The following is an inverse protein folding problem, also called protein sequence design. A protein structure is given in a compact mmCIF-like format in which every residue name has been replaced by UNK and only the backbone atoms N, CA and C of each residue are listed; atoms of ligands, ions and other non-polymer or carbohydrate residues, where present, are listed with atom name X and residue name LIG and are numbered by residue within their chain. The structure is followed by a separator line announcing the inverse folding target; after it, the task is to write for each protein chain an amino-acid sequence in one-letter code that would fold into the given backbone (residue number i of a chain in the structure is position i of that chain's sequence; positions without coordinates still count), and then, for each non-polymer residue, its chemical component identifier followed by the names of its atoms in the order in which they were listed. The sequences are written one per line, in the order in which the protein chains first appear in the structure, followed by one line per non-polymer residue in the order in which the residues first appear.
data_IF_948675519758
#
_entry.id   IF_948675519758
#
_cell.length_a   1.000
_cell.length_b   1.000
_cell.length_c   1.000
_cell.angle_alpha   90.00
_cell.angle_beta   90.00
_cell.angle_gamma   90.00
#
_symmetry.space_group_name_H-M   'P 1'
#
loop_
_entity.id
_entity.type
_entity.pdbx_description
1 polymer ?
#
# COMPACT_ATOMS: atom_id res chain seq x y z
N UNK A 1 3.90 4.06 92.58
CA UNK A 1 3.67 4.73 93.85
C UNK A 1 2.43 5.26 93.81
N UNK A 2 0.89 4.40 93.72
CA UNK A 2 0.03 4.73 95.10
C UNK A 2 -0.79 5.92 94.82
N UNK A 3 -2.10 4.35 94.36
CA UNK A 3 -3.22 4.81 94.90
C UNK A 3 -4.16 5.91 94.91
N UNK A 4 -4.92 5.65 93.45
CA UNK A 4 -6.72 5.95 93.90
C UNK A 4 -7.43 6.95 93.80
N UNK A 5 -8.84 7.40 93.88
CA UNK A 5 -9.11 8.58 92.42
C UNK A 5 -10.18 9.11 93.58
N UNK A 6 -10.54 10.40 92.43
CA UNK A 6 -11.66 11.11 92.73
C UNK A 6 -12.77 11.15 92.19
N UNK A 7 -14.40 10.67 92.12
CA UNK A 7 -15.46 10.98 91.54
C UNK A 7 -15.81 12.57 91.36
N UNK A 8 -16.07 12.64 90.13
CA UNK A 8 -17.23 13.63 90.55
C UNK A 8 -18.10 13.73 89.49
N UNK A 9 -19.01 13.36 89.68
CA UNK A 9 -20.41 13.28 89.08
C UNK A 9 -20.89 14.50 88.39
N UNK A 10 -21.31 14.39 86.96
CA UNK A 10 -21.83 15.83 86.08
C UNK A 10 -22.51 14.71 85.45
N UNK A 11 -23.97 14.82 85.97
CA UNK A 11 -25.16 15.57 85.02
C UNK A 11 -25.25 15.26 84.26
N UNK A 12 -26.59 14.70 83.49
CA UNK A 12 -26.90 13.85 82.34
C UNK A 12 -27.46 15.03 81.80
N UNK A 13 -27.34 15.94 80.82
CA UNK A 13 -27.86 16.66 79.16
C UNK A 13 -28.63 15.59 78.44
N UNK A 14 -29.75 15.45 78.69
CA UNK A 14 -30.90 14.47 77.86
C UNK A 14 -30.30 15.43 76.55
N UNK A 15 -29.61 14.37 75.83
CA UNK A 15 -29.70 14.43 74.31
C UNK A 15 -30.95 14.11 73.66
N UNK A 16 -31.67 15.45 73.85
CA UNK A 16 -33.45 15.29 73.26
C UNK A 16 -32.89 14.86 71.09
N UNK A 17 -32.76 13.38 71.31
CA UNK A 17 -32.70 13.12 69.67
C UNK A 17 -34.07 13.75 69.01
N UNK A 18 -33.55 14.88 67.72
CA UNK A 18 -34.69 15.45 67.40
C UNK A 18 -34.52 13.76 66.21
N UNK A 19 -36.08 13.95 65.99
CA UNK A 19 -36.76 12.91 65.11
C UNK A 19 -36.65 13.69 64.21
N UNK A 20 -35.99 13.41 62.75
CA UNK A 20 -36.62 14.67 61.86
C UNK A 20 -37.52 13.99 61.00
N UNK A 21 -38.70 14.50 61.15
CA UNK A 21 -40.33 14.50 60.94
C UNK A 21 -39.81 13.30 59.00
N UNK A 22 -40.57 11.98 59.28
CA UNK A 22 -40.25 11.56 57.92
C UNK A 22 -41.45 12.01 57.36
N UNK A 23 -40.81 13.12 56.25
CA UNK A 23 -41.99 13.37 55.14
C UNK A 23 -42.58 12.05 54.29
N UNK A 24 -43.02 11.75 54.37
CA UNK A 24 -43.39 10.77 53.51
C UNK A 24 -43.55 11.14 51.99
N UNK A 25 -42.89 10.62 51.05
CA UNK A 25 -43.03 10.82 50.08
C UNK A 25 -44.33 10.07 49.05
N UNK A 26 -44.99 10.98 48.62
CA UNK A 26 -46.05 10.76 47.81
C UNK A 26 -46.30 9.97 46.79
N UNK A 27 -46.34 8.79 46.47
CA UNK A 27 -46.76 7.52 45.44
C UNK A 27 -46.57 8.37 44.04
N UNK A 28 -46.97 9.67 43.73
CA UNK A 28 -47.04 10.25 42.32
C UNK A 28 -45.60 10.82 42.31
N UNK A 29 -44.86 11.34 43.85
CA UNK A 29 -43.37 12.05 43.08
C UNK A 29 -42.29 11.04 43.26
N UNK A 30 -42.43 10.17 43.56
CA UNK A 30 -41.56 8.47 43.02
C UNK A 30 -41.96 8.18 41.41
N UNK A 31 -43.16 7.82 41.39
CA UNK A 31 -43.49 7.56 39.66
C UNK A 31 -42.75 8.75 38.79
N UNK A 32 -43.22 10.02 39.22
CA UNK A 32 -42.19 10.87 38.62
C UNK A 32 -40.65 11.04 38.57
N UNK A 33 -39.98 10.90 39.10
CA UNK A 33 -38.91 11.10 39.58
C UNK A 33 -38.56 9.53 38.82
N UNK A 34 -39.16 8.24 38.64
CA UNK A 34 -38.77 7.22 38.24
C UNK A 34 -39.06 7.16 36.67
N UNK A 35 -39.78 8.10 36.27
CA UNK A 35 -40.30 8.47 34.61
C UNK A 35 -39.36 8.87 34.52
N UNK A 36 -38.79 9.99 34.99
CA UNK A 36 -37.84 11.52 34.71
C UNK A 36 -36.40 10.66 34.44
N UNK A 37 -35.73 10.27 35.14
CA UNK A 37 -34.81 9.09 35.47
C UNK A 37 -34.64 7.93 34.20
N UNK A 38 -35.51 7.46 33.71
CA UNK A 38 -35.88 6.60 32.70
C UNK A 38 -35.54 7.50 31.72
N UNK A 39 -36.23 8.43 31.48
CA UNK A 39 -36.00 9.05 29.81
C UNK A 39 -34.82 9.53 29.89
N UNK A 40 -33.70 10.02 31.41
CA UNK A 40 -32.87 10.88 31.11
C UNK A 40 -31.59 9.60 30.51
N UNK A 41 -31.61 8.53 31.26
CA UNK A 41 -31.28 7.19 31.17
C UNK A 41 -31.01 7.21 29.21
N UNK A 42 -32.34 7.07 29.01
CA UNK A 42 -32.35 6.58 27.67
C UNK A 42 -32.14 7.31 26.62
N UNK A 43 -31.89 8.68 27.09
CA UNK A 43 -31.34 10.08 26.10
C UNK A 43 -29.90 9.82 25.85
N UNK A 44 -29.15 9.50 27.00
CA UNK A 44 -27.44 9.43 27.19
C UNK A 44 -27.56 8.08 26.71
N UNK A 45 -28.35 7.21 26.86
CA UNK A 45 -27.81 5.34 26.19
C UNK A 45 -27.64 5.98 24.55
N UNK A 46 -28.89 6.57 24.03
CA UNK A 46 -28.98 6.94 22.83
C UNK A 46 -27.73 7.82 21.91
N UNK A 47 -27.42 8.52 22.64
CA UNK A 47 -26.27 9.41 22.25
C UNK A 47 -24.94 8.49 22.19
N UNK A 48 -24.72 7.96 23.54
CA UNK A 48 -23.60 6.75 23.27
C UNK A 48 -23.56 5.64 22.31
N UNK A 49 -24.72 5.28 21.86
CA UNK A 49 -24.64 4.66 20.88
C UNK A 49 -24.44 5.19 19.22
N UNK A 50 -24.71 6.54 19.12
CA UNK A 50 -24.66 7.05 17.68
C UNK A 50 -23.34 7.20 18.36
N UNK A 51 -22.62 7.91 19.14
CA UNK A 51 -21.15 8.35 19.28
C UNK A 51 -20.23 7.12 18.96
N UNK A 52 -20.49 6.03 19.97
CA UNK A 52 -19.75 4.84 19.19
C UNK A 52 -19.78 4.35 17.90
N UNK A 53 -20.99 4.39 17.14
CA UNK A 53 -21.12 4.08 15.83
C UNK A 53 -20.29 4.57 15.19
N UNK A 54 -20.33 6.48 15.29
CA UNK A 54 -19.68 6.81 14.67
C UNK A 54 -18.05 7.37 14.62
N UNK A 55 -17.59 7.19 15.70
CA UNK A 55 -16.41 6.83 16.15
C UNK A 55 -15.48 5.47 15.32
N UNK A 56 -16.11 4.35 15.36
CA UNK A 56 -15.90 3.03 14.50
C UNK A 56 -15.94 3.76 13.09
N UNK A 57 -17.02 4.23 12.66
CA UNK A 57 -16.72 4.58 10.92
C UNK A 57 -15.61 5.71 10.76
N UNK A 58 -15.37 6.40 11.68
CA UNK A 58 -14.12 7.27 11.42
C UNK A 58 -12.90 6.85 12.02
N UNK A 59 -12.51 5.32 12.65
CA UNK A 59 -11.62 4.98 12.34
C UNK A 59 -11.55 4.28 11.94
N UNK A 60 -12.26 3.48 11.11
CA UNK A 60 -12.17 2.39 9.93
C UNK A 60 -11.77 3.02 8.77
N UNK A 61 -12.21 4.09 8.25
CA UNK A 61 -12.27 5.05 7.37
C UNK A 61 -10.46 5.66 7.59
N UNK A 62 -10.23 6.11 8.77
CA UNK A 62 -9.00 6.25 8.54
C UNK A 62 -7.53 5.18 8.79
N UNK A 63 -7.82 3.85 8.77
CA UNK A 63 -7.35 3.18 9.05
C UNK A 63 -7.24 2.69 7.47
N UNK A 64 -7.93 2.50 6.45
CA UNK A 64 -8.26 2.27 5.34
C UNK A 64 -7.32 3.42 4.33
N UNK A 65 -7.71 4.20 5.09
CA UNK A 65 -6.89 5.85 4.10
C UNK A 65 -5.43 5.97 4.29
N UNK A 66 -5.04 5.22 5.70
CA UNK A 66 -3.47 5.24 6.07
C UNK A 66 -2.73 4.18 5.06
N UNK A 67 -3.17 3.02 4.98
CA UNK A 67 -2.82 1.78 4.52
C UNK A 67 -2.57 1.81 3.22
N UNK A 68 -4.02 2.18 2.70
CA UNK A 68 -3.78 2.51 0.89
C UNK A 68 -3.18 3.70 0.51
N UNK A 69 -2.66 4.78 1.33
CA UNK A 69 -1.51 5.56 1.31
C UNK A 69 -0.38 5.24 1.44
N UNK A 70 -0.47 4.38 2.19
CA UNK A 70 1.32 3.87 2.38
C UNK A 70 1.14 2.66 1.09
N UNK A 71 0.77 1.70 0.58
CA UNK A 71 0.68 0.76 -0.06
C UNK A 71 1.00 1.35 -1.90
N UNK A 72 0.37 2.83 -1.71
CA UNK A 72 0.19 3.40 -3.04
C UNK A 72 1.68 3.88 -2.53
N UNK A 73 2.20 4.64 -1.47
CA UNK A 73 3.62 5.37 -2.09
C UNK A 73 4.55 4.65 -2.17
N UNK A 74 4.84 3.00 -1.82
CA UNK A 74 5.40 2.15 -1.53
C UNK A 74 5.77 1.71 -3.12
N UNK A 75 4.70 1.22 -3.57
CA UNK A 75 4.31 1.31 -5.45
C UNK A 75 5.43 2.31 -5.84
N UNK A 76 4.77 3.92 -5.77
CA UNK A 76 5.13 4.70 -6.68
C UNK A 76 6.76 4.96 -6.17
N UNK A 77 7.02 4.56 -5.08
CA UNK A 77 8.79 4.93 -4.90
C UNK A 77 9.37 3.83 -5.80
N UNK A 78 9.13 2.66 -5.80
CA UNK A 78 9.39 1.81 -6.91
C UNK A 78 9.64 1.94 -8.38
N UNK A 79 8.44 2.36 -8.80
CA UNK A 79 8.13 2.60 -10.15
C UNK A 79 8.31 4.13 -10.59
N UNK A 80 8.70 5.04 -9.62
CA UNK A 80 9.44 6.47 -9.67
C UNK A 80 11.51 6.14 -10.03
N UNK A 81 12.02 4.84 -9.65
CA UNK A 81 12.79 4.35 -9.48
C UNK A 81 13.13 2.93 -10.96
N UNK A 82 12.30 2.97 -11.93
CA UNK A 82 12.20 2.05 -12.94
C UNK A 82 13.47 2.51 -13.67
N UNK A 83 14.23 1.58 -14.37
CA UNK A 83 15.52 1.74 -15.19
C UNK A 83 16.98 2.41 -14.99
N UNK A 84 16.52 2.84 -13.46
CA UNK A 84 17.77 3.92 -13.29
C UNK A 84 18.78 2.87 -13.57
N UNK A 85 19.82 3.37 -13.63
CA UNK A 85 21.39 2.77 -13.76
C UNK A 85 22.39 3.82 -13.74
N UNK A 86 23.45 3.63 -13.32
CA UNK A 86 24.47 4.81 -13.31
C UNK A 86 24.89 5.01 -14.69
N UNK A 87 24.76 6.39 -14.98
CA UNK A 87 25.75 6.56 -16.64
C UNK A 87 27.00 6.45 -16.85
N UNK A 88 27.37 5.48 -17.24
CA UNK A 88 28.90 5.15 -17.75
C UNK A 88 29.64 5.86 -18.81
N UNK A 89 28.77 5.89 -19.89
CA UNK A 89 29.41 6.84 -20.53
C UNK A 89 27.95 7.82 -21.29
N UNK A 90 28.82 9.34 -21.41
CA UNK A 90 27.56 10.35 -21.93
C UNK A 90 28.72 10.63 -23.14
N UNK A 91 28.08 10.43 -24.67
CA UNK A 91 28.26 10.64 -25.63
C UNK A 91 27.51 12.01 -26.01
N UNK A 92 28.82 12.76 -26.95
CA UNK A 92 27.59 14.29 -27.25
C UNK A 92 27.27 13.41 -28.71
N UNK A 93 27.58 12.84 -29.03
CA UNK A 93 26.76 11.80 -30.58
C UNK A 93 25.73 11.76 -30.26
N UNK A 94 24.60 12.54 -30.83
CA UNK A 94 23.37 11.90 -30.89
C UNK A 94 22.75 10.69 -31.74
N UNK A 95 23.46 10.05 -32.35
CA UNK A 95 23.35 8.58 -32.30
C UNK A 95 24.27 7.26 -31.23
N UNK A 96 24.57 7.99 -30.41
CA UNK A 96 25.39 6.93 -29.48
C UNK A 96 23.83 7.11 -27.74
N UNK A 97 23.19 6.08 -27.75
CA UNK A 97 22.25 5.74 -27.18
C UNK A 97 23.25 6.12 -25.70
N UNK A 98 22.95 6.91 -24.42
CA UNK A 98 23.54 7.17 -22.95
C UNK A 98 23.40 5.63 -22.66
N UNK A 99 24.36 5.19 -21.82
CA UNK A 99 24.66 3.83 -21.53
C UNK A 99 24.77 3.74 -20.14
N UNK A 100 23.82 2.75 -19.28
CA UNK A 100 23.63 2.88 -18.23
C UNK A 100 24.26 1.34 -18.12
N UNK A 101 24.93 1.39 -16.53
CA UNK A 101 25.24 -0.36 -15.81
C UNK A 101 23.97 -0.65 -16.16
N UNK A 102 22.63 -0.54 -15.74
CA UNK A 102 21.57 -1.39 -15.79
C UNK A 102 21.10 -2.14 -16.69
N UNK A 103 21.80 -3.55 -16.75
CA UNK A 103 21.82 -4.68 -17.73
C UNK A 103 20.16 -5.44 -16.67
N UNK A 104 19.75 -6.83 -17.70
CA UNK A 104 19.77 -8.14 -17.78
C UNK A 104 20.57 -8.93 -17.10
N UNK A 105 20.54 -10.16 -16.59
CA UNK A 105 21.26 -11.07 -16.57
C UNK A 105 21.78 -11.48 -17.32
N UNK A 106 21.66 -11.53 -18.77
CA UNK A 106 22.18 -11.97 -19.91
C UNK A 106 23.10 -10.73 -20.63
N UNK A 107 23.25 -9.95 -20.04
CA UNK A 107 23.99 -8.85 -20.39
C UNK A 107 23.53 -7.73 -21.32
N UNK A 108 22.02 -8.08 -21.81
CA UNK A 108 21.45 -7.29 -22.04
C UNK A 108 21.25 -5.95 -21.87
N UNK A 109 20.60 -4.62 -22.32
CA UNK A 109 20.16 -3.48 -21.10
C UNK A 109 19.07 -4.18 -20.73
N UNK A 110 18.47 -3.62 -19.67
CA UNK A 110 18.21 -3.96 -18.69
C UNK A 110 16.59 -3.69 -18.57
N UNK A 111 15.35 -4.00 -18.40
CA UNK A 111 13.99 -3.96 -18.53
C UNK A 111 13.79 -3.56 -17.42
N UNK A 112 13.18 -2.04 -17.53
CA UNK A 112 12.88 -0.97 -16.16
C UNK A 112 11.38 -1.73 -15.08
N UNK A 113 10.49 -1.75 -16.38
CA UNK A 113 9.11 -2.20 -16.20
C UNK A 113 8.78 -2.73 -16.86
N UNK A 114 7.58 -4.07 -16.24
CA UNK A 114 6.66 -5.04 -17.28
C UNK A 114 5.73 -4.85 -16.31
N UNK A 115 4.28 -5.39 -16.67
CA UNK A 115 2.85 -5.12 -16.02
C UNK A 115 2.25 -6.55 -16.67
N UNK A 116 1.35 -6.80 -15.81
CA UNK A 116 0.31 -8.28 -16.63
C UNK A 116 -0.90 -7.68 -16.11
N UNK A 117 -2.03 -7.74 -16.93
CA UNK A 117 -3.50 -7.11 -16.39
C UNK A 117 -4.05 -7.97 -15.54
N UNK A 118 -3.90 -8.99 -15.68
CA UNK A 118 -4.46 -10.38 -14.97
C UNK A 118 -3.56 -11.01 -13.96
N UNK A 119 -2.29 -10.44 -13.38
CA UNK A 119 -1.19 -10.63 -12.71
C UNK A 119 -0.55 -12.28 -13.16
N UNK A 120 0.45 -12.25 -12.45
CA UNK A 120 1.76 -13.38 -13.09
C UNK A 120 1.03 -14.71 -12.95
N UNK A 121 1.94 -15.69 -14.04
CA UNK A 121 1.79 -17.16 -13.74
C UNK A 121 2.34 -17.76 -12.64
N UNK A 122 3.81 -17.39 -12.50
CA UNK A 122 4.45 -17.75 -11.24
C UNK A 122 5.28 -16.58 -10.53
N UNK A 123 4.07 -15.75 -9.53
CA UNK A 123 4.74 -14.71 -9.13
C UNK A 123 6.31 -14.67 -8.23
N UNK A 124 6.39 -15.79 -7.76
CA UNK A 124 7.59 -16.29 -6.80
C UNK A 124 8.73 -16.81 -7.63
N UNK A 125 8.58 -16.49 -9.19
CA UNK A 125 9.58 -17.40 -9.95
C UNK A 125 10.07 -16.18 -10.71
N UNK A 126 11.48 -16.16 -10.77
CA UNK A 126 12.09 -15.08 -11.79
C UNK A 126 11.67 -14.92 -13.01
N UNK A 127 11.13 -15.97 -13.77
CA UNK A 127 10.79 -15.91 -14.84
C UNK A 127 9.54 -14.84 -14.98
N UNK A 128 9.80 -14.46 -16.03
CA UNK A 128 8.45 -13.30 -16.21
C UNK A 128 6.94 -13.90 -17.46
N UNK A 129 6.07 -13.93 -16.72
CA UNK A 129 4.82 -14.52 -17.31
C UNK A 129 3.59 -14.06 -16.89
N UNK A 130 2.52 -13.44 -17.49
CA UNK A 130 1.15 -12.73 -17.35
C UNK A 130 0.17 -13.98 -17.77
N UNK A 131 -0.90 -13.93 -17.04
CA UNK A 131 -2.02 -14.82 -17.25
C UNK A 131 -2.81 -14.19 -18.22
N UNK A 132 -4.10 -14.81 -18.65
CA UNK A 132 -4.25 -14.67 -19.48
C UNK A 132 -5.66 -13.71 -19.22
N UNK A 133 -6.15 -14.14 -17.87
CA UNK A 133 -7.58 -13.64 -17.38
C UNK A 133 -7.28 -14.19 -15.90
N UNK A 134 -8.70 -13.08 -15.16
CA UNK A 134 -8.83 -14.28 -14.26
C UNK A 134 -8.05 -13.53 -12.34
N UNK A 135 -6.99 -12.40 -12.53
CA UNK A 135 -6.51 -11.71 -11.66
C UNK A 135 -6.76 -10.16 -11.49
N UNK A 136 -5.70 -9.49 -10.80
CA UNK A 136 -5.73 -8.38 -10.65
C UNK A 136 -4.04 -8.24 -11.45
N UNK A 137 -3.91 -6.94 -11.53
CA UNK A 137 -2.91 -6.24 -12.38
C UNK A 137 -1.82 -6.72 -11.46
N UNK A 138 -0.51 -6.23 -12.08
CA UNK A 138 0.85 -7.12 -10.87
C UNK A 138 2.17 -6.27 -11.99
N UNK A 139 2.98 -5.79 -11.39
CA UNK A 139 4.31 -5.19 -12.34
C UNK A 139 5.63 -5.40 -11.67
N UNK A 140 6.22 -5.86 -12.44
CA UNK A 140 7.51 -5.70 -12.28
C UNK A 140 8.75 -4.71 -12.73
N UNK A 141 8.94 -4.22 -11.38
CA UNK A 141 9.83 -3.61 -12.06
C UNK A 141 11.75 -3.50 -11.13
N UNK A 142 12.74 -2.73 -12.05
CA UNK A 142 14.03 -3.29 -11.85
C UNK A 142 14.45 -1.94 -12.03
N UNK A 143 15.79 -1.82 -11.55
CA UNK A 143 16.29 -0.82 -11.01
C UNK A 143 17.79 -0.97 -10.40
N UNK A 144 19.01 -0.18 -10.92
CA UNK A 144 20.12 -0.51 -10.10
C UNK A 144 20.00 -0.05 -8.84
N UNK A 145 20.94 -0.27 -7.42
CA UNK A 145 20.81 -0.28 -6.41
C UNK A 145 22.57 -0.08 -5.95
N UNK A 146 22.54 0.15 -5.16
CA UNK A 146 24.28 0.41 -4.31
C UNK A 146 24.52 -1.05 -4.51
N UNK A 147 26.37 -0.95 -4.98
CA UNK A 147 26.73 -2.75 -4.67
C UNK A 147 27.02 -3.13 -3.35
N UNK A 148 27.54 -2.36 -2.18
CA UNK A 148 27.16 -2.95 -1.23
C UNK A 148 26.00 -3.11 -0.42
N UNK A 149 25.34 -4.13 0.21
CA UNK A 149 23.93 -4.44 1.11
C UNK A 149 24.27 -3.32 2.35
N UNK A 150 23.67 -3.15 2.64
CA UNK A 150 24.12 -2.32 4.09
C UNK A 150 22.15 -2.65 4.55
N UNK A 151 22.15 -3.24 6.01
CA UNK A 151 20.86 -3.65 6.55
C UNK A 151 20.32 -1.96 7.25
N UNK A 152 21.10 -1.43 7.50
CA UNK A 152 20.97 0.12 8.34
C UNK A 152 19.98 0.98 7.51
N UNK A 153 20.67 1.49 6.38
CA UNK A 153 20.10 2.23 5.54
C UNK A 153 19.48 1.65 4.39
N UNK A 154 19.20 0.34 4.09
CA UNK A 154 18.58 -0.43 3.05
C UNK A 154 19.68 0.02 1.74
N UNK A 155 20.87 0.56 2.03
CA UNK A 155 21.59 0.17 0.56
C UNK A 155 21.41 -1.10 0.04
N UNK A 156 21.41 -1.31 -1.31
CA UNK A 156 21.52 -2.68 -2.10
C UNK A 156 20.27 -3.58 -1.40
N UNK A 157 19.04 -2.69 -0.96
CA UNK A 157 18.16 -3.55 -0.74
C UNK A 157 17.22 -3.82 -1.89
N UNK A 158 16.28 -5.05 -1.69
CA UNK A 158 14.97 -5.02 -2.68
C UNK A 158 14.02 -4.95 -2.04
N UNK A 159 12.73 -5.26 -2.27
CA UNK A 159 11.56 -4.17 -1.73
C UNK A 159 11.47 -4.88 -0.31
N UNK A 160 12.08 -6.32 0.11
CA UNK A 160 11.56 -7.20 1.09
C UNK A 160 12.58 -6.51 1.84
N UNK A 161 13.44 -5.69 1.95
CA UNK A 161 14.90 -5.41 2.44
C UNK A 161 15.80 -6.12 2.41
N UNK A 162 16.01 -7.20 1.73
CA UNK A 162 17.28 -8.38 1.37
C UNK A 162 17.81 -7.59 0.29
N UNK A 163 19.11 -8.46 0.84
CA UNK A 163 20.21 -7.78 -0.70
C UNK A 163 19.21 -8.08 -1.58
N UNK A 164 20.01 -7.27 -3.09
CA UNK A 164 19.13 -7.40 -4.11
C UNK A 164 20.09 -8.39 -4.72
N UNK A 165 19.47 -8.76 -6.30
CA UNK A 165 20.34 -9.95 -6.76
C UNK A 165 21.60 -9.47 -7.46
N UNK A 166 22.60 -9.60 -8.06
CA UNK A 166 23.96 -9.17 -8.97
C UNK A 166 23.98 -9.92 -10.47
N UNK A 167 24.25 -8.79 -11.13
CA UNK A 167 24.30 -9.43 -12.60
C UNK A 167 25.94 -9.20 -12.52
N UNK A 168 26.69 -9.97 -13.18
CA UNK A 168 28.11 -9.75 -13.29
C UNK A 168 27.91 -9.23 -14.83
N UNK A 169 28.73 -7.98 -15.49
CA UNK A 169 28.74 -7.38 -16.69
C UNK A 169 29.44 -8.29 -17.47
N UNK A 170 29.27 -8.44 -18.53
CA UNK A 170 29.84 -9.27 -19.70
C UNK A 170 30.85 -8.42 -19.64
N UNK A 171 32.25 -8.61 -20.60
CA UNK A 171 33.71 -8.14 -20.73
C UNK A 171 33.36 -7.11 -22.16
N UNK A 172 32.57 -7.30 -22.50
CA UNK A 172 31.93 -6.38 -23.83
C UNK A 172 31.08 -5.17 -23.32
N UNK A 173 30.46 -5.23 -22.31
CA UNK A 173 29.85 -3.90 -21.77
C UNK A 173 30.29 -2.74 -21.53
N UNK A 174 30.29 -1.59 -21.82
CA UNK A 174 31.03 -0.26 -21.56
C UNK A 174 31.43 -0.21 -20.55
N UNK A 175 30.48 -0.31 -18.90
CA UNK A 175 30.21 0.05 -17.99
C UNK A 175 31.36 -1.28 -17.30
N UNK A 176 31.64 -2.04 -17.86
CA UNK A 176 32.53 -3.28 -17.32
C UNK A 176 33.96 -3.15 -16.28
N UNK A 177 33.76 -3.54 -15.01
CA UNK A 177 35.25 -3.51 -14.37
C UNK A 177 35.92 -4.57 -13.82
N UNK A 178 36.87 -5.49 -13.49
CA UNK A 178 36.78 -6.34 -14.37
C UNK A 178 37.00 -6.80 -12.53
N UNK A 179 36.24 -8.28 -12.62
CA UNK A 179 35.57 -9.14 -11.18
C UNK A 179 34.10 -7.99 -10.44
N UNK A 180 33.78 -6.87 -10.45
CA UNK A 180 32.89 -6.21 -10.12
C UNK A 180 31.44 -6.51 -10.85
N UNK A 181 30.63 -7.31 -10.12
CA UNK A 181 29.40 -7.38 -10.10
C UNK A 181 28.50 -5.57 -9.51
N UNK A 182 27.43 -5.57 -10.26
CA UNK A 182 26.29 -5.22 -10.07
C UNK A 182 24.90 -5.34 -9.68
N UNK A 183 24.63 -4.65 -8.55
CA UNK A 183 23.56 -5.28 -7.68
C UNK A 183 22.22 -4.20 -8.53
N UNK A 184 21.02 -5.02 -8.74
CA UNK A 184 19.96 -4.69 -9.53
C UNK A 184 19.07 -5.82 -8.80
N UNK A 185 18.05 -4.67 -8.09
CA UNK A 185 16.80 -4.81 -7.48
C UNK A 185 16.10 -5.06 -8.14
N UNK A 186 15.14 -6.28 -8.59
CA UNK A 186 13.88 -6.36 -9.45
C UNK A 186 12.67 -6.65 -8.34
N UNK A 187 11.40 -5.66 -8.41
CA UNK A 187 10.35 -6.12 -7.38
C UNK A 187 9.40 -6.38 -8.11
N UNK A 188 8.69 -6.88 -7.37
CA UNK A 188 7.67 -7.88 -8.19
C UNK A 188 6.35 -7.64 -7.53
N UNK A 189 5.62 -6.84 -7.71
CA UNK A 189 4.37 -6.50 -6.65
C UNK A 189 3.16 -7.30 -7.52
N UNK A 190 2.31 -7.89 -6.94
CA UNK A 190 1.18 -8.77 -7.26
C UNK A 190 0.07 -8.67 -6.16
N UNK A 191 -1.13 -9.46 -6.27
CA UNK A 191 -2.04 -9.23 -5.30
C UNK A 191 -2.91 -10.98 -5.53
N UNK A 192 -2.51 -11.36 -4.51
CA UNK A 192 -2.62 -13.09 -4.20
C UNK A 192 -3.51 -13.44 -2.72
N UNK A 193 -4.28 -14.34 -3.00
CA UNK A 193 -5.24 -14.61 -1.70
C UNK A 193 -3.99 -15.83 -1.14
N UNK A 194 -3.47 -15.47 0.50
CA UNK A 194 -2.71 -16.23 1.13
C UNK A 194 -3.65 -17.73 1.59
N UNK A 195 -2.91 -18.71 1.91
CA UNK A 195 -3.33 -19.84 2.03
C UNK A 195 -4.07 -20.56 3.20
N UNK A 196 -5.42 -20.50 2.96
CA UNK A 196 -6.09 -20.57 3.86
C UNK A 196 -6.99 -19.48 4.56
N UNK A 197 -6.65 -18.35 3.17
CA UNK A 197 -7.57 -17.05 3.46
C UNK A 197 -8.70 -17.22 2.45
N UNK A 198 -9.72 -16.23 2.52
CA UNK A 198 -10.59 -16.11 1.56
C UNK A 198 -10.45 -14.18 0.87
N UNK A 199 -9.71 -13.96 1.71
CA UNK A 199 -8.87 -12.33 1.33
C UNK A 199 -7.90 -12.14 0.67
N UNK A 200 -7.65 -11.55 -0.33
CA UNK A 200 -6.67 -10.83 -0.98
C UNK A 200 -5.92 -10.57 -0.70
N UNK A 201 -4.45 -10.30 -0.54
CA UNK A 201 -3.45 -9.30 0.14
C UNK A 201 -2.07 -8.71 -1.65
N UNK A 202 -1.86 -7.57 -1.25
CA UNK A 202 -0.92 -7.03 -1.75
C UNK A 202 0.51 -7.31 -1.61
N UNK A 203 1.12 -8.00 -2.37
CA UNK A 203 2.51 -8.76 -1.64
C UNK A 203 3.47 -8.15 -2.41
N UNK A 204 4.72 -7.82 -1.80
CA UNK A 204 6.31 -7.93 -2.78
C UNK A 204 7.07 -8.93 -2.63
N UNK A 205 7.73 -9.18 -3.85
CA UNK A 205 8.76 -10.18 -3.88
C UNK A 205 9.99 -9.61 -4.72
N UNK A 206 11.00 -9.64 -4.05
CA UNK A 206 11.96 -9.10 -4.60
C UNK A 206 12.78 -9.88 -4.79
N UNK A 207 14.02 -10.27 -5.33
CA UNK A 207 14.82 -10.78 -6.06
C UNK A 207 15.94 -11.50 -5.14
N UNK A 208 16.26 -11.06 -3.92
CA UNK A 208 16.79 -11.60 -3.32
C UNK A 208 18.42 -12.62 -3.90
N UNK A 209 19.87 -11.94 -3.80
CA UNK A 209 20.76 -12.34 -4.26
C UNK A 209 21.16 -13.60 -3.60
N UNK A 210 20.73 -13.90 -2.07
CA UNK A 210 20.84 -14.80 -1.66
C UNK A 210 19.75 -16.23 -1.55
N UNK A 211 18.82 -16.08 -2.29
CA UNK A 211 18.15 -16.88 -2.75
C UNK A 211 16.75 -17.77 -2.06
N UNK A 212 16.46 -16.58 -1.12
CA UNK A 212 15.48 -16.32 -0.05
C UNK A 212 14.75 -15.08 -0.42
N UNK A 213 14.65 -14.94 -1.35
CA UNK A 213 13.20 -13.86 -1.84
C UNK A 213 11.81 -14.68 -1.21
N UNK A 214 11.85 -14.53 -0.33
CA UNK A 214 10.05 -14.29 -0.01
C UNK A 214 9.19 -13.68 0.01
N UNK A 215 7.94 -14.02 -0.84
CA UNK A 215 6.97 -12.34 -0.67
C UNK A 215 6.46 -12.44 0.55
N UNK A 216 6.55 -11.00 0.70
CA UNK A 216 6.21 -10.04 2.00
C UNK A 216 4.70 -9.68 1.47
N UNK A 217 3.72 -10.27 2.36
CA UNK A 217 2.53 -9.28 2.27
C UNK A 217 2.65 -7.67 2.90
N UNK A 218 2.07 -6.75 1.98
CA UNK A 218 1.95 -5.49 2.37
C UNK A 218 1.01 -4.87 2.77
N UNK A 219 -0.46 -5.00 2.34
CA UNK A 219 -1.44 -5.08 2.18
C UNK A 219 -2.31 -6.24 2.14
N UNK A 220 -3.67 -5.99 3.57
CA UNK A 220 -4.76 -7.20 3.37
C UNK A 220 -6.14 -6.41 2.68
N UNK A 221 -6.48 -7.75 2.27
CA UNK A 221 -8.34 -7.00 1.39
C UNK A 221 -8.31 -6.07 0.35
N UNK A 222 -7.40 -6.28 -0.29
CA UNK A 222 -7.08 -5.75 -1.76
C UNK A 222 -8.18 -6.23 -2.47
N UNK A 223 -9.49 -5.49 -3.20
CA UNK A 223 -10.42 -6.32 -3.97
C UNK A 223 -10.12 -5.93 -4.76
N UNK A 224 -9.60 -5.02 -5.74
CA UNK A 224 -9.08 -4.62 -7.19
C UNK A 224 -7.76 -4.48 -7.64
N UNK A 225 -6.74 -4.79 -8.27
CA UNK A 225 -5.59 -3.47 -8.55
C UNK A 225 -5.65 -3.40 -10.16
N UNK A 226 -5.73 -2.25 -10.58
CA UNK A 226 -5.31 -1.92 -12.14
C UNK A 226 -4.31 -1.18 -12.58
N UNK A 227 -3.87 -1.80 -13.79
CA UNK A 227 -2.55 -0.37 -14.15
C UNK A 227 -2.87 -0.30 -15.52
N UNK A 228 -2.91 1.15 -15.93
CA UNK A 228 -2.83 1.72 -17.48
C UNK A 228 -1.84 2.09 -17.45
N UNK A 229 -0.38 2.01 -18.58
CA UNK A 229 0.43 2.63 -19.17
C UNK A 229 0.40 4.18 -20.03
N UNK A 230 1.03 4.80 -19.77
CA UNK A 230 1.18 6.05 -20.50
C UNK A 230 1.87 5.60 -21.44
N UNK A 231 1.66 5.85 -23.10
CA UNK A 231 2.65 5.62 -23.81
C UNK A 231 2.70 6.78 -24.49
N UNK A 232 4.57 7.46 -24.58
CA UNK A 232 4.78 8.34 -25.07
C UNK A 232 4.43 8.47 -26.49
N UNK A 233 4.52 9.02 -27.39
CA UNK A 233 4.68 9.82 -29.01
C UNK A 233 6.02 9.15 -29.35
N UNK A 234 6.40 9.38 -30.42
CA UNK A 234 7.89 9.41 -31.49
C UNK A 234 8.41 10.02 -31.18
N UNK A 235 7.92 11.34 -30.79
CA UNK A 235 8.71 12.98 -31.39
C UNK A 235 8.35 13.37 -30.07
N UNK A 236 7.69 13.51 -29.17
CA UNK A 236 7.36 13.79 -27.51
C UNK A 236 7.40 13.00 -26.37
N UNK A 237 7.79 13.36 -25.30
CA UNK A 237 7.75 12.37 -24.43
C UNK A 237 6.45 12.94 -23.44
N UNK A 238 5.35 13.13 -24.16
CA UNK A 238 4.17 13.69 -23.69
C UNK A 238 3.14 12.47 -23.77
N UNK A 239 2.50 12.36 -22.80
CA UNK A 239 1.73 10.63 -22.49
C UNK A 239 0.55 10.92 -23.96
N UNK A 240 0.60 10.14 -24.76
CA UNK A 240 -0.73 10.15 -25.88
C UNK A 240 -1.60 9.65 -25.53
N UNK A 241 -1.67 8.68 -25.10
CA UNK A 241 -2.63 7.47 -24.14
C UNK A 241 -2.19 6.69 -23.21
N UNK A 242 -3.04 6.04 -22.47
CA UNK A 242 -3.77 4.93 -22.03
C UNK A 242 -3.42 3.61 -21.72
N UNK A 243 -3.09 2.82 -21.95
CA UNK A 243 -2.88 1.37 -22.46
C UNK A 243 -2.93 0.18 -21.47
N UNK A 244 -3.22 -0.75 -21.34
CA UNK A 244 -3.64 -1.73 -20.67
C UNK A 244 -2.21 -2.69 -21.05
N UNK A 245 -1.49 -3.41 -19.80
CA UNK A 245 -0.27 -4.36 -20.63
C UNK A 245 -0.02 -5.35 -21.35
N UNK A 246 -1.40 -5.67 -21.43
CA UNK A 246 -1.45 -6.62 -23.18
C UNK A 246 -1.38 -6.00 -24.58
N UNK A 247 -1.87 -4.52 -24.48
CA UNK A 247 -1.58 -3.66 -24.96
C UNK A 247 -0.42 -2.97 -25.92
N UNK A 248 0.32 -2.89 -24.67
CA UNK A 248 1.59 -2.58 -24.75
C UNK A 248 2.01 -3.49 -25.25
N UNK A 249 2.06 -4.48 -24.50
CA UNK A 249 2.82 -5.89 -25.53
C UNK A 249 2.05 -5.90 -27.05
N UNK A 250 1.26 -5.69 -27.39
CA UNK A 250 1.16 -5.81 -28.83
C UNK A 250 1.41 -4.62 -29.55
N UNK A 251 1.98 -3.17 -29.12
CA UNK A 251 2.29 -2.38 -29.78
C UNK A 251 3.43 -3.45 -30.68
N UNK A 252 4.31 -3.97 -30.80
CA UNK A 252 5.50 -4.62 -31.68
C UNK A 252 6.03 -5.82 -31.02
N UNK A 253 6.45 -6.80 -32.11
CA UNK A 253 7.22 -8.07 -31.53
C UNK A 253 8.86 -7.50 -30.89
N UNK A 254 8.89 -6.25 -30.52
CA UNK A 254 9.98 -6.06 -29.55
C UNK A 254 9.81 -5.31 -28.28
N UNK A 255 9.55 -6.03 -27.87
CA UNK A 255 8.76 -6.24 -26.18
C UNK A 255 9.60 -5.05 -25.35
N UNK A 256 10.80 -5.14 -25.70
CA UNK A 256 11.58 -4.01 -25.12
C UNK A 256 11.99 -2.70 -25.48
N UNK A 257 11.60 -2.59 -26.78
CA UNK A 257 11.01 -1.16 -27.17
C UNK A 257 9.65 -0.50 -26.73
N UNK A 258 8.82 -1.69 -26.66
CA UNK A 258 7.02 -1.25 -26.42
C UNK A 258 7.36 -0.56 -25.10
N UNK A 259 7.76 -1.48 -24.02
CA UNK A 259 8.00 -1.62 -22.64
C UNK A 259 8.90 0.40 -22.52
N UNK A 260 9.67 0.34 -23.25
CA UNK A 260 11.03 1.95 -23.21
C UNK A 260 10.07 3.02 -23.28
N UNK A 261 8.79 3.05 -24.09
CA UNK A 261 8.29 3.91 -24.83
C UNK A 261 6.78 4.34 -23.54
N UNK A 262 6.77 3.59 -22.19
CA UNK A 262 6.10 4.07 -21.39
C UNK A 262 6.79 4.79 -20.23
N UNK A 263 5.73 6.28 -20.27
CA UNK A 263 6.71 6.89 -19.55
C UNK A 263 5.69 7.57 -18.25
N UNK A 264 4.16 7.13 -17.93
CA UNK A 264 3.59 7.31 -16.97
C UNK A 264 3.09 5.53 -16.68
N UNK A 265 2.44 5.04 -15.48
CA UNK A 265 1.67 4.19 -15.23
C UNK A 265 0.68 5.17 -13.64
N UNK A 266 -0.56 4.69 -14.53
CA UNK A 266 -1.69 5.01 -13.86
C UNK A 266 -1.96 3.83 -12.94
N UNK A 267 -2.04 3.70 -11.43
CA UNK A 267 -2.40 2.67 -10.65
C UNK A 267 -3.59 3.22 -9.84
N UNK A 268 -4.45 1.93 -10.13
CA UNK A 268 -6.13 2.27 -9.26
C UNK A 268 -5.71 0.60 -8.38
N UNK A 269 -6.29 1.42 -7.22
CA UNK A 269 -6.53 0.11 -6.34
C UNK A 269 -7.31 0.57 -4.99
N UNK A 270 -8.39 -0.68 -5.81
CA UNK A 270 -9.56 -0.89 -4.48
C UNK A 270 -9.31 -1.51 -2.75
N UNK A 271 -9.82 -1.20 -1.76
CA UNK A 271 -9.50 -1.49 -0.28
C UNK A 271 -11.13 -1.60 0.11
N UNK A 272 -10.94 -2.48 1.16
CA UNK A 272 -12.15 -3.26 2.00
C UNK A 272 -11.48 -3.23 3.29
N UNK A 273 -12.65 -2.43 4.34
CA UNK A 273 -12.10 -2.28 5.51
C UNK A 273 -12.03 -3.97 5.93
N UNK A 274 -11.30 -4.53 7.79
CA UNK A 274 -11.77 -5.43 7.90
C UNK A 274 -12.42 -5.98 8.71
N UNK A 275 -13.21 -4.94 9.56
CA UNK A 275 -14.64 -5.22 9.74
C UNK A 275 -15.61 -4.23 9.70
N UNK A 276 -16.65 -4.81 9.76
CA UNK A 276 -18.18 -3.64 9.61
C UNK A 276 -17.44 -2.71 10.07
N UNK A 277 -18.23 -1.51 9.39
CA UNK A 277 -18.23 0.25 9.98
C UNK A 277 -19.59 1.22 9.85
N UNK A 278 -19.88 0.04 8.69
CA UNK A 278 -21.67 1.17 8.67
C UNK A 278 -22.91 0.09 8.54
N UNK A 279 -24.31 0.26 8.84
CA UNK A 279 -25.15 -0.50 8.22
C UNK A 279 -25.82 0.02 6.82
N UNK A 280 -25.54 1.53 6.79
CA UNK A 280 -26.09 1.59 5.32
C UNK A 280 -25.26 1.29 4.32
N UNK A 281 -25.49 0.98 3.05
CA UNK A 281 -24.86 0.92 2.25
C UNK A 281 -23.75 2.18 1.41
N UNK A 282 -22.71 1.97 1.50
CA UNK A 282 -22.53 2.66 0.64
C UNK A 282 -21.59 2.57 -0.80
N UNK A 283 -22.19 4.24 -1.47
CA UNK A 283 -22.21 4.20 -3.13
C UNK A 283 -20.30 4.80 -2.88
N UNK A 284 -19.81 3.75 -4.26
CA UNK A 284 -18.66 4.43 -4.66
C UNK A 284 -18.65 3.95 -5.92
N UNK A 285 -17.37 4.73 -6.61
CA UNK A 285 -16.77 4.39 -7.77
C UNK A 285 -15.37 3.53 -7.78
N UNK A 286 -15.74 2.11 -8.39
CA UNK A 286 -14.53 1.46 -8.49
C UNK A 286 -13.53 1.72 -9.40
N UNK A 287 -12.73 1.37 -9.54
CA UNK A 287 -11.42 0.81 -10.53
C UNK A 287 -11.74 1.05 -11.97
N UNK A 288 -12.40 0.46 -12.51
CA UNK A 288 -12.96 0.46 -13.92
C UNK A 288 -13.80 1.90 -13.75
N UNK A 289 -14.08 2.73 -13.22
CA UNK A 289 -15.13 4.09 -13.16
C UNK A 289 -16.38 3.44 -13.19
N UNK A 290 -17.01 2.28 -12.70
CA UNK A 290 -18.25 1.69 -12.59
C UNK A 290 -18.80 2.28 -10.98
N UNK A 291 -19.89 2.88 -11.03
CA UNK A 291 -21.21 3.24 -9.66
C UNK A 291 -21.32 1.52 -8.89
N UNK A 292 -20.87 1.93 -7.84
CA UNK A 292 -21.06 0.37 -7.43
C UNK A 292 -21.83 0.45 -6.04
N UNK A 293 -22.35 -0.39 -5.59
CA UNK A 293 -23.07 -0.47 -3.83
C UNK A 293 -22.75 -1.38 -2.86
N UNK A 294 -21.95 -0.60 -2.15
CA UNK A 294 -21.29 -2.07 -0.80
C UNK A 294 -22.48 -2.04 0.05
N UNK A 295 -22.95 -3.16 0.32
CA UNK A 295 -24.30 -3.63 1.20
C UNK A 295 -23.70 -4.55 2.62
N UNK A 296 -22.31 -4.97 2.75
CA UNK A 296 -21.82 -5.59 3.50
C UNK A 296 -20.99 -4.76 4.67
N UNK A 297 -21.71 -3.72 4.58
CA UNK A 297 -21.43 -2.63 6.20
C UNK A 297 -19.99 -2.16 6.15
N UNK A 298 -18.99 -2.99 5.10
CA UNK A 298 -17.66 -3.08 5.31
C UNK A 298 -17.07 -1.66 4.33
N UNK A 299 -16.71 -0.84 4.83
CA UNK A 299 -16.16 0.71 4.11
C UNK A 299 -15.30 -0.01 2.77
N UNK A 300 -15.38 0.62 1.76
CA UNK A 300 -14.28 0.76 0.51
C UNK A 300 -13.75 1.84 0.34
N UNK A 301 -12.51 1.73 0.16
CA UNK A 301 -11.56 2.78 -0.37
C UNK A 301 -11.18 2.86 -1.78
N UNK A 302 -10.96 3.65 -2.64
CA UNK A 302 -10.53 3.75 -4.31
C UNK A 302 -9.59 4.51 -4.18
N UNK A 303 -8.22 4.40 -4.40
CA UNK A 303 -7.60 5.13 -4.68
C UNK A 303 -6.62 5.39 -6.23
N UNK A 304 -6.07 6.34 -6.59
CA UNK A 304 -5.44 6.25 -7.85
C UNK A 304 -4.57 7.50 -7.71
N UNK A 305 -3.26 7.00 -8.31
CA UNK A 305 -2.37 7.66 -8.52
C UNK A 305 -1.94 7.37 -10.09
N UNK A 306 -1.36 8.48 -10.80
CA UNK A 306 -0.72 9.01 -11.92
C UNK A 306 0.98 8.84 -11.62
N UNK A 307 1.93 7.91 -11.14
CA UNK A 307 3.35 7.76 -11.79
C UNK A 307 3.78 8.43 -12.66
N UNK A 308 4.92 9.30 -12.72
CA UNK A 308 6.08 9.16 -14.14
C UNK A 308 6.95 8.53 -14.11
N UNK A 309 7.80 7.94 -14.62
CA UNK A 309 8.97 7.17 -15.38
C UNK A 309 9.94 8.38 -15.11
N UNK A 310 11.10 8.22 -14.54
CA UNK A 310 11.74 8.95 -14.85
C UNK A 310 13.11 8.78 -15.39
N UNK A 311 13.39 7.28 -15.55
CA UNK A 311 14.98 6.37 -16.24
C UNK A 311 14.10 5.34 -17.10
N UNK A 312 13.05 5.31 -17.88
CA UNK A 312 12.47 4.42 -18.32
C UNK A 312 12.48 5.09 -19.81
N UNK A 313 13.10 6.15 -19.99
CA UNK A 313 13.25 6.86 -20.79
C UNK A 313 14.54 7.20 -21.59
N UNK A 314 14.97 6.32 -22.14
CA UNK A 314 16.74 6.20 -22.88
C UNK A 314 15.80 5.67 -24.38
N UNK A 315 16.78 6.96 -25.07
CA UNK A 315 16.80 7.04 -26.40
C UNK A 315 16.06 5.85 -27.50
N UNK A 316 14.79 6.73 -28.07
CA UNK A 316 14.17 6.33 -28.77
C UNK A 316 14.00 7.19 -30.13
N UNK A 317 15.44 8.13 -30.45
CA UNK A 317 15.63 8.85 -31.23
C UNK A 317 16.52 8.46 -32.46
N UNK A 318 16.92 7.36 -32.17
CA UNK A 318 18.48 7.02 -33.19
C UNK A 318 18.31 5.83 -33.84
N UNK A 319 17.24 4.98 -34.52
CA UNK A 319 16.96 4.16 -35.21
C UNK A 319 16.30 4.36 -36.66
N UNK A 320 16.04 5.81 -36.91
CA UNK A 320 15.17 5.85 -38.70
C UNK A 320 16.33 6.64 -39.14
N UNK A 321 17.25 6.18 -39.49
CA UNK A 321 18.12 6.59 -40.70
C UNK A 321 18.68 5.53 -41.08
N UNK A 322 18.42 5.01 -42.09
CA UNK A 322 19.04 3.54 -43.07
C UNK A 322 18.44 3.11 -43.83
#
# INVERSE_FOLDING_TARGET
MILLPETTKKSGTANLRRFSPQYGVTMIELAVTMVIGLGLIAAVMSLYFGSRSSYRLNEEHLRLQQDGRYAMQLMETNLRQAGFGHMTSASADAAEVDKTDFVSPEGKPGQGLRGCDDGFVKPLSHDFACKPSGGMAGFDVAYRVADVFDFDSGAGADCNGSQAGFVTLPKSHPSYVDGKPVSIAHNRFFVATPTGRNTTSLYCHGNSGNGRGIAQPILNNVEDMRLEFGVAGPDDFSVQRFLTATQVDALSSNQQQNWKTVVRVKLCMQLRASHHATQTPQHYVDCGGVKQIATDGKLRAVMTRIVTLRNNVGAAGAESLS
#
